data_IF_756412438011
#
_entry.id   IF_756412438011
#
_cell.length_a   1.000
_cell.length_b   1.000
_cell.length_c   1.000
_cell.angle_alpha   90.00
_cell.angle_beta   90.00
_cell.angle_gamma   90.00
#
_symmetry.space_group_name_H-M   'P 1'
#
loop_
_entity.id
_entity.type
_entity.pdbx_description
1 polymer ?
#
# COMPACT_ATOMS: atom_id res chain seq x y z
N UNK A 1 10.81 11.34 -10.11
CA UNK A 1 12.28 11.53 -9.52
C UNK A 1 13.16 10.36 -10.45
N UNK A 2 13.95 11.02 -11.57
CA UNK A 2 14.69 10.28 -12.21
C UNK A 2 16.04 9.77 -11.90
N UNK A 3 15.89 8.39 -12.23
CA UNK A 3 17.27 7.64 -12.25
C UNK A 3 17.93 7.50 -10.87
N UNK A 4 16.79 7.43 -9.63
CA UNK A 4 17.20 7.29 -8.41
C UNK A 4 17.46 6.34 -7.65
N UNK A 5 17.07 4.89 -8.81
CA UNK A 5 17.62 3.54 -8.31
C UNK A 5 19.14 3.31 -8.98
N UNK A 6 19.49 3.78 -10.02
CA UNK A 6 20.81 4.01 -10.66
C UNK A 6 22.43 4.33 -9.89
N UNK A 7 21.73 5.16 -8.97
CA UNK A 7 23.07 6.02 -8.26
C UNK A 7 22.98 5.06 -6.79
N UNK A 8 22.70 3.89 -6.73
CA UNK A 8 22.46 3.23 -5.67
C UNK A 8 22.61 2.06 -5.53
N UNK A 9 23.88 1.36 -4.40
CA UNK A 9 23.73 -0.39 -5.22
C UNK A 9 22.61 -1.36 -4.55
N UNK A 10 21.53 -1.32 -5.26
CA UNK A 10 20.55 -1.59 -4.92
C UNK A 10 19.85 -2.61 -5.53
N UNK A 11 20.24 -4.04 -4.32
CA UNK A 11 20.34 -5.26 -4.22
C UNK A 11 18.97 -6.03 -5.22
N UNK A 12 17.79 -5.36 -5.14
CA UNK A 12 16.59 -5.86 -5.78
C UNK A 12 16.43 -5.33 -7.39
N UNK A 13 17.17 -3.79 -7.29
CA UNK A 13 17.17 -3.15 -8.90
C UNK A 13 17.96 -3.70 -9.57
N UNK A 14 19.04 -4.02 -9.63
CA UNK A 14 20.43 -5.03 -9.80
C UNK A 14 19.57 -6.20 -9.92
N UNK A 15 19.95 -7.11 -9.50
CA UNK A 15 19.34 -8.74 -9.21
C UNK A 15 18.06 -8.83 -9.75
N UNK A 16 16.84 -8.56 -9.46
CA UNK A 16 15.42 -8.66 -10.14
C UNK A 16 15.29 -8.96 -11.64
N UNK A 17 16.27 -8.41 -12.20
CA UNK A 17 16.16 -8.46 -13.48
C UNK A 17 16.44 -9.66 -14.36
N UNK A 18 17.29 -10.34 -13.59
CA UNK A 18 18.22 -11.92 -13.90
C UNK A 18 16.67 -12.82 -13.44
N UNK A 19 15.92 -13.50 -14.30
CA UNK A 19 15.31 -14.85 -13.90
C UNK A 19 15.98 -15.50 -13.20
N UNK A 20 17.25 -15.83 -13.86
CA UNK A 20 17.53 -17.22 -12.60
C UNK A 20 17.95 -16.77 -11.00
N UNK A 21 18.40 -15.45 -11.06
CA UNK A 21 18.39 -14.95 -9.75
C UNK A 21 17.11 -15.45 -9.21
N UNK A 22 15.91 -14.70 -10.00
CA UNK A 22 14.58 -14.59 -9.29
C UNK A 22 14.36 -16.50 -8.85
N UNK A 23 14.64 -17.24 -9.43
CA UNK A 23 14.12 -18.37 -9.35
C UNK A 23 15.15 -19.32 -8.08
N UNK A 24 16.55 -19.23 -8.31
CA UNK A 24 17.45 -19.27 -7.27
C UNK A 24 16.88 -18.86 -6.12
N UNK A 25 16.86 -17.45 -5.56
CA UNK A 25 16.42 -17.17 -4.68
C UNK A 25 14.57 -17.16 -3.98
N UNK A 26 14.21 -16.96 -4.78
CA UNK A 26 12.83 -16.86 -4.47
C UNK A 26 11.61 -17.81 -5.34
N UNK A 27 12.49 -18.76 -5.87
CA UNK A 27 11.71 -19.64 -6.84
C UNK A 27 10.41 -20.16 -6.61
N UNK A 28 10.56 -20.40 -5.16
CA UNK A 28 9.40 -21.33 -4.18
C UNK A 28 7.96 -20.55 -3.28
N UNK A 29 8.57 -19.08 -3.48
CA UNK A 29 7.60 -17.94 -2.54
C UNK A 29 6.13 -18.16 -4.06
N UNK A 30 5.31 -18.01 -3.00
CA UNK A 30 3.85 -18.00 -3.88
C UNK A 30 3.37 -16.62 -3.71
N UNK A 31 2.58 -16.49 -4.84
CA UNK A 31 2.28 -14.74 -5.04
C UNK A 31 1.09 -15.00 -5.67
N UNK A 32 0.30 -14.30 -5.55
CA UNK A 32 -0.96 -13.88 -6.81
C UNK A 32 -0.57 -12.84 -7.85
N UNK A 33 -1.58 -13.80 -8.82
CA UNK A 33 -1.25 -13.46 -10.26
C UNK A 33 -2.94 -13.80 -10.70
N UNK A 34 -2.72 -12.61 -11.64
CA UNK A 34 -4.14 -12.23 -12.81
C UNK A 34 -4.04 -12.71 -14.06
N UNK A 35 -4.70 -14.03 -14.37
CA UNK A 35 -4.96 -14.20 -15.43
C UNK A 35 -5.20 -13.47 -16.65
N UNK A 36 -5.27 -11.72 -17.03
CA UNK A 36 -5.27 -11.02 -17.59
C UNK A 36 -4.26 -9.95 -17.48
N UNK A 37 -4.05 -9.11 -18.64
CA UNK A 37 -3.00 -7.88 -18.59
C UNK A 37 -3.87 -6.70 -17.83
N UNK A 38 -5.10 -6.60 -18.44
CA UNK A 38 -5.88 -5.23 -18.11
C UNK A 38 -6.49 -5.73 -17.02
N UNK A 39 -6.65 -4.51 -15.63
CA UNK A 39 -7.37 -5.22 -14.40
C UNK A 39 -8.52 -5.40 -14.62
N UNK A 40 -9.12 -5.98 -13.78
CA UNK A 40 -10.35 -6.69 -13.88
C UNK A 40 -10.68 -7.06 -12.24
N UNK A 41 -11.38 -5.95 -11.34
CA UNK A 41 -11.44 -6.57 -10.14
C UNK A 41 -12.62 -7.31 -10.05
N UNK A 42 -13.12 -8.16 -10.60
CA UNK A 42 -14.39 -8.99 -10.46
C UNK A 42 -13.91 -10.44 -10.37
N UNK A 43 -12.42 -10.31 -11.21
CA UNK A 43 -11.52 -11.68 -11.34
C UNK A 43 -10.42 -11.98 -10.23
N UNK A 44 -10.86 -13.28 -9.57
CA UNK A 44 -9.73 -13.82 -8.23
C UNK A 44 -8.52 -13.82 -9.16
N UNK A 45 -7.71 -13.63 -8.51
CA UNK A 45 -5.83 -14.37 -8.47
C UNK A 45 -5.79 -15.22 -8.85
N UNK A 46 -4.83 -15.99 -8.99
CA UNK A 46 -4.78 -17.65 -8.41
C UNK A 46 -2.99 -17.42 -7.96
N UNK A 47 -3.14 -18.27 -6.73
CA UNK A 47 -1.19 -18.27 -6.34
C UNK A 47 -0.82 -19.47 -6.86
N UNK A 48 0.52 -18.96 -7.58
CA UNK A 48 1.50 -19.51 -8.75
C UNK A 48 2.73 -19.11 -7.44
N UNK A 49 4.18 -20.36 -7.73
CA UNK A 49 5.12 -19.76 -7.37
C UNK A 49 5.85 -18.83 -8.29
N UNK A 50 6.84 -18.14 -7.63
CA UNK A 50 8.10 -17.04 -8.30
C UNK A 50 8.27 -18.30 -10.19
N UNK A 51 8.90 -19.69 -9.62
CA UNK A 51 9.00 -20.37 -10.50
C UNK A 51 8.05 -20.51 -11.68
N UNK A 52 6.58 -21.22 -11.10
CA UNK A 52 5.75 -21.62 -11.96
C UNK A 52 5.60 -20.17 -12.80
N UNK A 53 5.54 -18.82 -12.30
CA UNK A 53 5.45 -17.81 -12.61
C UNK A 53 5.99 -17.34 -13.95
N UNK A 54 7.81 -17.59 -13.79
CA UNK A 54 8.56 -17.10 -14.85
C UNK A 54 8.47 -18.14 -15.90
N UNK A 55 8.16 -19.30 -15.95
CA UNK A 55 7.85 -20.48 -16.71
C UNK A 55 6.46 -19.65 -17.70
N UNK A 56 6.01 -18.99 -17.54
CA UNK A 56 4.26 -18.87 -18.46
C UNK A 56 4.33 -17.42 -18.90
N UNK A 57 5.33 -16.11 -18.00
CA UNK A 57 4.91 -14.60 -18.08
C UNK A 57 5.16 -14.04 -19.59
N UNK A 58 6.28 -14.80 -19.65
CA UNK A 58 6.53 -14.36 -21.73
C UNK A 58 5.35 -14.97 -22.77
N UNK A 59 4.61 -15.79 -22.03
CA UNK A 59 4.12 -16.93 -23.25
C UNK A 59 2.03 -16.23 -22.91
N UNK A 60 1.69 -16.22 -21.91
CA UNK A 60 0.41 -16.21 -21.33
C UNK A 60 0.24 -14.47 -20.87
N UNK A 61 -0.58 -14.13 -20.99
CA UNK A 61 -1.20 -12.70 -21.07
C UNK A 61 -1.41 -12.68 -18.94
N UNK A 62 -0.33 -12.46 -18.58
CA UNK A 62 -0.47 -13.02 -17.07
C UNK A 62 0.50 -11.60 -15.96
N UNK A 63 -0.56 -11.14 -15.43
CA UNK A 63 0.10 -10.03 -14.27
C UNK A 63 0.46 -10.56 -12.99
N UNK A 64 1.99 -10.91 -11.99
CA UNK A 64 1.77 -10.54 -10.91
C UNK A 64 2.09 -9.55 -9.96
N UNK A 65 0.71 -9.28 -9.41
CA UNK A 65 0.69 -8.04 -8.28
C UNK A 65 0.07 -8.81 -6.64
N UNK A 66 1.17 -8.77 -5.94
CA UNK A 66 1.22 -9.21 -4.96
C UNK A 66 2.64 -8.84 -3.51
N UNK A 67 2.19 -8.05 -2.55
CA UNK A 67 3.11 -8.08 -1.43
C UNK A 67 4.47 -8.15 -1.40
N UNK A 68 5.77 -8.04 -1.37
CA UNK A 68 6.55 -8.85 -1.33
C UNK A 68 7.01 -9.61 -0.30
N UNK A 69 7.93 -11.47 -0.45
CA UNK A 69 7.76 -12.01 0.82
C UNK A 69 8.70 -11.79 1.68
N UNK A 70 8.58 -11.95 3.22
CA UNK A 70 9.69 -11.51 4.49
C UNK A 70 11.28 -12.23 3.35
N UNK A 71 11.15 -13.30 2.51
CA UNK A 71 12.46 -13.50 2.21
C UNK A 71 12.59 -12.38 0.71
N UNK A 72 12.25 -11.88 0.14
CA UNK A 72 12.34 -10.96 -1.02
C UNK A 72 12.90 -9.51 0.01
N UNK A 73 12.15 -9.04 1.33
CA UNK A 73 12.42 -8.10 1.81
C UNK A 73 14.31 -7.80 1.73
N UNK A 74 14.80 -8.99 1.97
CA UNK A 74 16.51 -8.58 2.49
C UNK A 74 17.03 -8.36 1.16
N UNK A 75 16.28 -8.22 0.23
CA UNK A 75 17.08 -7.31 -1.11
C UNK A 75 16.41 -5.72 -1.46
N UNK A 76 15.50 -5.37 -0.43
CA UNK A 76 14.82 -3.99 -0.36
C UNK A 76 15.76 -2.71 0.37
N UNK A 77 16.02 -2.20 0.12
CA UNK A 77 15.98 -0.68 0.70
C UNK A 77 14.81 -0.19 0.93
N UNK A 78 14.98 1.28 2.26
CA UNK A 78 14.25 2.15 2.24
C UNK A 78 14.71 3.49 1.37
N UNK A 79 14.11 3.83 0.37
CA UNK A 79 14.17 4.70 -0.61
C UNK A 79 15.02 6.29 0.72
N UNK A 80 15.85 6.92 0.28
CA UNK A 80 16.19 8.48 0.87
C UNK A 80 15.25 9.19 1.45
N UNK A 81 14.35 8.89 0.31
CA UNK A 81 12.89 10.45 0.53
C UNK A 81 11.91 9.48 1.59
N UNK A 82 12.18 8.67 1.85
CA UNK A 82 11.38 8.09 2.92
C UNK A 82 12.11 7.81 4.21
N UNK A 83 13.36 7.82 4.49
CA UNK A 83 14.44 7.92 5.29
C UNK A 83 14.65 8.93 6.47
N UNK A 84 12.95 10.17 6.32
CA UNK A 84 12.74 11.05 7.19
C UNK A 84 11.15 11.43 7.13
N UNK A 85 11.39 12.65 7.89
CA UNK A 85 9.76 13.11 8.39
C UNK A 85 8.90 12.01 9.24
N UNK A 86 9.02 11.26 9.41
CA UNK A 86 8.31 10.47 10.11
C UNK A 86 7.61 9.20 8.76
N UNK A 87 8.06 9.11 7.25
CA UNK A 87 7.71 8.49 6.44
C UNK A 87 8.07 6.98 7.01
N UNK A 88 8.98 6.70 7.50
CA UNK A 88 9.90 5.58 7.92
C UNK A 88 9.27 4.39 8.79
N UNK A 89 8.38 5.14 9.45
CA UNK A 89 7.10 4.44 10.23
C UNK A 89 5.65 4.95 9.35
N UNK A 90 5.77 4.58 8.40
CA UNK A 90 4.46 4.44 7.84
C UNK A 90 4.10 4.25 6.51
N UNK A 91 5.30 2.89 6.19
CA UNK A 91 5.44 2.16 5.03
C UNK A 91 4.40 1.35 5.27
N UNK A 92 3.16 1.18 4.92
CA UNK A 92 1.76 -0.22 4.84
C UNK A 92 2.23 -1.15 4.26
N UNK A 93 2.68 -1.14 3.38
CA UNK A 93 3.11 -2.38 2.34
C UNK A 93 4.03 -1.90 1.25
N UNK A 94 4.80 -3.18 0.63
CA UNK A 94 5.48 -3.03 -0.78
C UNK A 94 5.18 -3.81 -1.64
N UNK A 95 4.69 -4.00 -2.56
CA UNK A 95 4.32 -4.63 -3.67
C UNK A 95 4.59 -4.70 -5.34
N UNK A 96 4.96 -5.86 -5.30
CA UNK A 96 5.65 -6.08 -6.33
C UNK A 96 4.51 -6.01 -7.71
N UNK A 97 4.99 -5.16 -9.15
CA UNK A 97 4.39 -5.61 -10.09
C UNK A 97 4.91 -5.84 -10.90
N UNK A 98 4.80 -7.21 -11.93
CA UNK A 98 5.59 -8.13 -12.88
C UNK A 98 4.99 -8.74 -13.70
N UNK A 99 5.11 -8.22 -15.21
CA UNK A 99 4.55 -8.62 -16.59
C UNK A 99 5.37 -8.94 -17.24
N UNK A 100 5.00 -9.14 -18.70
CA UNK A 100 5.76 -9.14 -20.04
C UNK A 100 5.52 -7.91 -20.73
N UNK A 101 4.99 -6.96 -20.20
CA UNK A 101 4.20 -5.64 -20.45
C UNK A 101 2.90 -5.47 -21.30
N UNK A 102 3.10 -4.28 -21.47
CA UNK A 102 1.16 -4.41 -22.43
C UNK A 102 -0.24 -4.32 -20.98
N UNK A 103 -0.05 -4.32 -19.88
CA UNK A 103 -0.56 -4.48 -18.99
C UNK A 103 -1.44 -2.83 -18.82
N UNK A 104 -2.23 -2.76 -18.64
CA UNK A 104 -3.49 -1.90 -18.13
C UNK A 104 -4.20 -1.30 -17.08
N UNK A 105 -3.90 -0.75 -16.40
CA UNK A 105 -5.06 -0.16 -15.11
C UNK A 105 -6.24 0.23 -15.62
N UNK A 106 -7.45 -0.22 -14.99
CA UNK A 106 -8.49 1.41 -14.56
C UNK A 106 -8.32 2.27 -14.50
N UNK A 107 -8.94 3.40 -14.23
CA UNK A 107 -8.76 4.63 -13.72
C UNK A 107 -9.32 4.41 -12.42
N UNK A 108 -8.44 4.92 -11.47
CA UNK A 108 -9.08 4.54 -9.70
C UNK A 108 -8.12 5.61 -9.01
N UNK A 109 -8.16 5.58 -7.97
CA UNK A 109 -7.97 6.19 -6.85
C UNK A 109 -7.17 5.11 -5.64
N UNK A 110 -6.49 5.63 -4.75
CA UNK A 110 -5.70 5.08 -3.66
C UNK A 110 -5.76 5.38 -2.23
N UNK A 111 -6.48 4.72 -1.31
CA UNK A 111 -6.20 5.17 0.00
C UNK A 111 -4.63 5.49 0.74
N UNK A 112 -3.74 5.27 -0.22
CA UNK A 112 -2.41 5.67 0.45
C UNK A 112 -1.76 6.31 -0.09
N UNK A 113 -0.61 6.92 0.28
CA UNK A 113 0.46 7.93 -0.85
C UNK A 113 0.93 6.18 -1.92
N UNK A 114 1.44 6.63 -2.82
CA UNK A 114 2.32 5.46 -3.50
C UNK A 114 3.70 6.38 -3.74
N UNK A 115 4.72 5.65 -3.75
CA UNK A 115 6.07 5.23 -4.22
C UNK A 115 6.51 4.34 -5.10
N UNK A 116 6.14 4.66 -6.32
CA UNK A 116 6.37 3.19 -7.36
C UNK A 116 7.43 3.61 -8.53
N UNK A 117 8.43 2.93 -8.06
CA UNK A 117 9.60 2.60 -8.73
C UNK A 117 9.50 1.59 -9.65
N UNK A 118 10.17 1.99 -10.87
CA UNK A 118 10.73 1.13 -11.86
C UNK A 118 11.70 0.56 -12.16
N UNK A 119 11.45 -1.13 -12.10
CA UNK A 119 12.95 -1.71 -11.88
C UNK A 119 13.29 -2.64 -13.39
N UNK A 120 12.09 -2.51 -14.14
CA UNK A 120 12.61 -3.33 -15.43
C UNK A 120 11.08 -2.03 -16.07
N UNK A 121 11.42 -1.98 -17.45
CA UNK A 121 10.45 -1.84 -18.65
C UNK A 121 10.45 0.18 -17.83
N UNK A 122 9.39 0.14 -18.83
CA UNK A 122 8.35 1.82 -18.65
C UNK A 122 6.99 1.53 -18.61
N UNK A 123 6.61 2.42 -18.03
CA UNK A 123 5.72 2.75 -17.63
C UNK A 123 5.00 4.43 -18.14
N UNK A 124 3.64 4.48 -18.67
CA UNK A 124 2.83 5.59 -19.12
C UNK A 124 1.75 5.72 -17.70
N UNK A 125 2.10 6.84 -17.47
CA UNK A 125 1.05 7.60 -16.35
C UNK A 125 -0.28 8.86 -16.79
N UNK A 126 -1.43 8.47 -16.94
CA UNK A 126 -2.38 9.87 -16.73
C UNK A 126 -3.01 9.84 -14.92
N UNK A 127 -2.47 11.05 -14.35
CA UNK A 127 -2.99 11.78 -13.42
C UNK A 127 -3.71 12.34 -13.39
N UNK A 128 -4.87 12.78 -12.50
CA UNK A 128 -5.82 13.78 -12.00
C UNK A 128 -5.67 14.03 -10.62
N UNK A 129 -6.05 15.25 -10.47
CA UNK A 129 -6.00 16.01 -9.23
C UNK A 129 -6.95 15.63 -8.60
N UNK A 130 -7.24 15.20 -7.26
CA UNK A 130 -8.60 14.36 -6.45
C UNK A 130 -9.32 15.87 -6.29
N UNK A 131 -8.84 17.50 -6.50
CA UNK A 131 -10.33 18.21 -6.23
C UNK A 131 -11.38 17.91 -7.34
N UNK A 132 -11.00 17.35 -8.50
CA UNK A 132 -11.90 16.89 -9.76
C UNK A 132 -12.51 15.17 -9.03
N UNK A 133 -12.53 15.06 -8.19
CA UNK A 133 -13.44 14.13 -7.30
C UNK A 133 -15.08 13.96 -7.92
N UNK A 134 -15.86 15.73 -7.90
CA UNK A 134 -16.80 15.34 -7.88
C UNK A 134 -17.28 15.12 -9.51
N UNK A 135 -16.27 15.22 -10.40
CA UNK A 135 -16.13 15.04 -11.93
C UNK A 135 -15.98 13.73 -12.43
N UNK A 136 -14.85 13.53 -11.68
CA UNK A 136 -14.43 12.03 -12.03
C UNK A 136 -14.87 10.65 -11.87
N UNK A 137 -16.15 11.13 -10.43
CA UNK A 137 -17.19 10.21 -10.06
C UNK A 137 -18.05 9.84 -10.93
N UNK A 138 -18.32 11.36 -11.32
CA UNK A 138 -20.38 11.43 -11.21
C UNK A 138 -20.67 10.45 -12.21
N UNK A 139 -19.97 9.62 -13.12
CA UNK A 139 -20.79 8.94 -13.77
C UNK A 139 -19.37 7.48 -13.79
N UNK A 140 -19.81 5.85 -14.16
CA UNK A 140 -19.47 5.21 -13.63
C UNK A 140 -18.25 4.38 -12.52
N UNK A 141 -18.41 5.32 -11.90
CA UNK A 141 -17.54 5.23 -10.74
C UNK A 141 -18.27 4.20 -9.56
N UNK A 142 -17.41 3.01 -9.10
CA UNK A 142 -18.00 2.24 -8.73
C UNK A 142 -17.31 2.12 -7.12
N UNK A 143 -17.91 2.86 -6.53
CA UNK A 143 -17.53 3.30 -5.01
C UNK A 143 -16.19 2.83 -4.08
N UNK A 144 -17.19 1.05 -3.77
CA UNK A 144 -17.12 0.44 -2.99
C UNK A 144 -15.52 -0.12 -3.28
N UNK A 145 -14.68 -0.01 -4.84
CA UNK A 145 -14.05 -0.22 -5.16
C UNK A 145 -12.49 1.06 -5.79
N UNK A 146 -13.02 1.69 -5.31
CA UNK A 146 -12.36 3.27 -5.52
C UNK A 146 -11.87 3.51 -7.40
N UNK A 147 -12.91 2.77 -8.08
CA UNK A 147 -11.96 2.25 -9.50
C UNK A 147 -12.87 2.87 -10.58
N UNK A 148 -13.08 3.84 -11.58
CA UNK A 148 -14.23 3.58 -12.59
C UNK A 148 -14.14 2.88 -13.64
N UNK A 149 -15.54 2.60 -13.93
CA UNK A 149 -15.78 1.27 -14.79
C UNK A 149 -15.59 2.18 -16.67
N UNK A 150 -14.95 3.18 -16.61
CA UNK A 150 -14.40 3.78 -17.88
C UNK A 150 -13.60 2.79 -18.77
N UNK A 151 -13.91 2.25 -20.07
CA UNK A 151 -13.21 1.72 -20.91
C UNK A 151 -12.11 2.91 -21.26
N UNK A 152 -10.91 2.62 -20.70
CA UNK A 152 -9.84 3.84 -20.72
C UNK A 152 -9.39 2.99 -22.33
N UNK A 153 -9.04 2.41 -22.69
CA UNK A 153 -8.50 2.11 -24.37
C UNK A 153 -9.63 2.34 -25.15
N UNK A 154 -11.31 2.86 -24.77
CA UNK A 154 -12.26 2.95 -26.36
C UNK A 154 -13.09 4.13 -25.20
N UNK A 155 -13.28 5.93 -24.77
CA UNK A 155 -14.15 6.18 -24.07
C UNK A 155 -15.29 6.26 -25.08
N UNK A 156 -16.48 6.41 -24.38
CA UNK A 156 -17.31 6.84 -25.10
C UNK A 156 -17.56 8.49 -24.83
N UNK A 157 -17.25 9.54 -25.55
CA UNK A 157 -17.30 10.74 -25.43
C UNK A 157 -18.39 11.35 -25.50
N UNK A 158 -19.32 10.89 -25.86
CA UNK A 158 -20.76 11.02 -25.05
C UNK A 158 -21.12 11.04 -23.72
N UNK A 159 -20.95 9.80 -23.09
CA UNK A 159 -20.93 9.94 -21.98
C UNK A 159 -20.14 10.33 -20.99
N UNK A 160 -19.17 10.23 -21.12
CA UNK A 160 -17.53 10.86 -20.08
C UNK A 160 -17.34 12.44 -20.76
N UNK A 161 -17.74 12.93 -21.54
CA UNK A 161 -18.43 14.36 -22.35
C UNK A 161 -16.97 15.67 -20.67
N UNK A 162 -17.77 15.56 -19.71
CA UNK A 162 -17.18 16.48 -18.76
C UNK A 162 -15.84 15.94 -17.81
N UNK A 163 -15.79 14.45 -18.06
CA UNK A 163 -14.34 13.75 -17.38
C UNK A 163 -13.03 14.36 -18.82
N UNK A 164 -13.17 13.93 -20.22
CA UNK A 164 -12.71 14.44 -21.06
C UNK A 164 -12.44 15.72 -21.08
N UNK A 165 -13.28 16.66 -20.36
CA UNK A 165 -12.61 18.01 -20.35
C UNK A 165 -11.83 18.44 -18.99
N UNK A 166 -11.32 17.71 -18.23
CA UNK A 166 -10.80 17.60 -16.97
C UNK A 166 -9.41 18.26 -17.44
N UNK A 167 -8.33 19.21 -16.72
CA UNK A 167 -7.23 18.87 -16.94
C UNK A 167 -6.19 17.94 -16.23
N UNK A 168 -5.32 16.95 -16.57
CA UNK A 168 -4.78 15.86 -16.56
C UNK A 168 -3.39 15.85 -17.05
N UNK A 169 -2.34 15.14 -16.10
CA UNK A 169 -1.09 14.84 -15.92
C UNK A 169 -0.75 14.08 -16.85
N UNK A 170 0.31 14.14 -17.52
CA UNK A 170 0.99 12.52 -18.19
C UNK A 170 1.87 12.64 -17.75
N UNK A 171 2.80 11.42 -16.89
CA UNK A 171 4.07 11.19 -16.49
C UNK A 171 4.45 10.20 -17.64
N UNK A 172 5.76 9.91 -17.65
CA UNK A 172 6.43 8.58 -18.44
C UNK A 172 7.78 8.38 -17.27
N UNK A 173 8.18 7.05 -16.92
CA UNK A 173 8.80 6.62 -15.76
C UNK A 173 9.40 5.32 -16.56
N UNK A 174 10.67 5.58 -16.50
CA UNK A 174 11.58 4.45 -16.91
C UNK A 174 12.46 3.48 -16.37
N UNK A 175 12.83 2.80 -16.48
CA UNK A 175 13.56 1.85 -15.23
C UNK A 175 15.02 2.66 -14.43
N UNK A 176 14.68 2.65 -13.27
CA UNK A 176 15.42 3.61 -12.58
C UNK A 176 14.68 4.74 -12.19
N UNK A 177 13.52 5.23 -12.40
CA UNK A 177 12.72 6.06 -11.84
C UNK A 177 11.76 5.83 -10.56
N UNK A 178 11.70 6.77 -9.91
CA UNK A 178 9.97 6.74 -9.09
C UNK A 178 8.99 7.79 -9.31
N UNK A 179 7.95 7.22 -9.43
CA UNK A 179 6.98 8.06 -9.22
C UNK A 179 6.10 8.76 -7.99
N UNK A 180 6.17 9.42 -7.60
CA UNK A 180 5.20 9.57 -5.99
C UNK A 180 3.60 9.77 -6.71
N UNK A 181 2.83 9.33 -6.24
CA UNK A 181 1.04 9.40 -6.53
C UNK A 181 0.94 9.67 -4.97
N UNK A 182 0.41 10.99 -4.82
CA UNK A 182 -0.26 11.30 -3.47
C UNK A 182 -1.75 10.77 -3.31
N UNK A 183 -1.96 10.41 -2.00
CA UNK A 183 -3.42 9.90 -1.29
C UNK A 183 -4.85 10.53 -2.00
N UNK A 184 -5.11 9.78 -3.00
CA UNK A 184 -6.45 10.15 -3.55
C UNK A 184 -6.40 10.68 -4.64
N UNK A 185 -5.09 10.69 -5.44
CA UNK A 185 -5.42 11.09 -6.56
C UNK A 185 -5.70 10.31 -7.84
N UNK A 186 -6.52 10.31 -8.90
CA UNK A 186 -7.11 9.74 -9.85
C UNK A 186 -5.96 8.96 -10.73
N UNK A 187 -5.57 7.72 -11.13
CA UNK A 187 -4.64 7.88 -12.15
C UNK A 187 -4.71 6.29 -12.70
N UNK A 188 -4.18 6.07 -13.62
CA UNK A 188 -3.82 5.26 -14.61
C UNK A 188 -2.94 4.86 -15.69
N UNK A 189 -2.45 3.51 -15.28
CA UNK A 189 -1.18 3.38 -15.57
C UNK A 189 -1.11 2.32 -16.80
N UNK A 190 -0.09 2.73 -17.78
CA UNK A 190 0.07 1.34 -18.70
C UNK A 190 1.43 0.78 -18.96
N UNK A 191 1.84 -0.46 -18.59
CA UNK A 191 3.36 -1.18 -19.05
C UNK A 191 3.66 -0.93 -20.28
N UNK A 192 4.83 -0.98 -20.77
CA UNK A 192 5.25 -0.72 -22.25
C UNK A 192 6.65 -1.75 -21.88
N UNK A 193 6.85 -2.30 -23.53
CA UNK A 193 8.17 -3.32 -23.76
C UNK A 193 7.63 -4.54 -23.53
N UNK A 194 8.36 -5.53 -23.24
CA UNK A 194 8.72 -6.60 -23.58
C UNK A 194 8.28 -7.65 -22.01
N UNK A 195 8.94 -7.03 -20.89
CA UNK A 195 9.40 -6.99 -20.14
C UNK A 195 9.02 -5.88 -19.05
N UNK A 196 8.22 -5.64 -17.73
CA UNK A 196 7.73 -4.87 -17.01
C UNK A 196 7.88 -5.48 -15.45
N UNK A 197 8.81 -4.70 -14.72
CA UNK A 197 8.86 -4.57 -13.12
C UNK A 197 9.06 -3.65 -12.56
N UNK A 198 7.47 -3.35 -11.53
CA UNK A 198 7.54 -1.85 -10.71
C UNK A 198 7.60 -2.54 -9.26
N UNK A 199 7.92 -2.19 -7.97
CA UNK A 199 8.06 -1.61 -6.81
C UNK A 199 7.23 -0.59 -6.46
N UNK A 200 5.98 -0.81 -5.42
CA UNK A 200 5.43 0.06 -5.16
C UNK A 200 5.39 0.47 -3.08
N UNK A 201 6.03 1.27 -2.71
CA UNK A 201 5.83 1.15 -1.61
C UNK A 201 4.50 2.25 -0.79
N UNK A 202 3.58 1.68 -0.13
CA UNK A 202 2.40 1.72 0.18
C UNK A 202 2.54 2.44 1.17
N UNK A 203 2.12 4.32 1.47
CA UNK A 203 2.49 4.34 2.20
C UNK A 203 1.33 5.80 3.24
N UNK A 204 1.09 5.18 4.22
CA UNK A 204 0.12 5.92 5.46
C UNK A 204 0.05 7.21 4.97
N UNK A 205 -0.88 7.71 4.95
CA UNK A 205 -0.91 9.67 4.43
C UNK A 205 -0.24 10.17 6.11
N UNK A 206 0.09 11.05 5.86
CA UNK A 206 0.31 11.59 7.44
C UNK A 206 -0.12 13.53 6.77
N UNK A 207 -0.53 13.99 8.15
CA UNK A 207 -0.82 15.34 8.10
C UNK A 207 -0.01 16.13 8.91
N UNK A 208 1.07 14.91 9.49
CA UNK A 208 2.43 16.73 9.87
C UNK A 208 3.59 15.59 9.59
N UNK A 209 4.37 16.19 9.03
CA UNK A 209 6.06 16.08 8.57
C UNK A 209 7.03 16.45 9.60
N UNK A 210 7.54 15.19 10.26
CA UNK A 210 8.81 15.28 11.39
C UNK A 210 9.63 15.69 10.73
N UNK A 211 9.81 17.49 10.98
CA UNK A 211 11.11 18.10 10.36
C UNK A 211 12.42 17.97 11.12
N UNK A 212 11.98 17.71 12.43
CA UNK A 212 13.57 17.73 13.45
C UNK A 212 14.28 15.76 12.51
N UNK A 213 13.26 15.03 12.11
CA UNK A 213 13.85 13.99 11.57
C UNK A 213 14.82 14.21 10.83
N UNK A 214 14.87 14.95 9.63
CA UNK A 214 15.56 15.03 8.59
C UNK A 214 16.88 15.83 9.24
N UNK A 215 17.06 16.47 10.12
CA UNK A 215 18.30 17.27 10.23
C UNK A 215 19.15 16.27 10.82
N UNK A 216 19.08 15.01 11.01
CA UNK A 216 19.95 14.15 10.89
C UNK A 216 19.98 13.64 9.99
N UNK A 217 21.09 14.49 9.01
CA UNK A 217 20.98 13.82 7.57
C UNK A 217 22.16 12.77 7.75
N UNK A 218 23.22 12.77 8.51
CA UNK A 218 24.80 12.07 8.69
C UNK A 218 23.95 10.77 8.90
N UNK A 219 22.76 10.28 9.30
CA UNK A 219 22.53 9.36 9.23
C UNK A 219 21.38 8.58 8.02
N UNK A 220 21.10 9.55 6.89
CA UNK A 220 20.72 8.68 5.52
C UNK A 220 21.71 7.54 4.86
N UNK A 221 21.23 6.55 4.63
CA UNK A 221 22.01 5.80 4.14
C UNK A 221 21.78 5.39 2.49
N UNK A 222 22.28 5.76 1.76
CA UNK A 222 21.78 4.92 -0.16
C UNK A 222 21.73 3.67 -0.13
N UNK A 223 22.19 2.57 1.05
CA UNK A 223 22.09 1.66 1.33
C UNK A 223 21.13 0.77 2.39
N UNK A 224 20.45 1.60 2.56
CA UNK A 224 19.60 1.46 3.84
C UNK A 224 18.42 0.22 4.20
N UNK A 225 18.44 -0.71 4.52
CA UNK A 225 17.68 -1.79 3.93
C UNK A 225 16.20 -2.19 4.62
N UNK A 226 15.58 -2.09 4.14
CA UNK A 226 14.06 -2.40 4.53
C UNK A 226 13.70 -2.71 5.49
N UNK A 227 14.21 -3.91 5.93
CA UNK A 227 13.97 -4.88 7.02
C UNK A 227 14.33 -4.25 7.98
N UNK A 228 15.02 -3.51 8.45
CA UNK A 228 15.36 -2.80 9.86
C UNK A 228 13.86 -2.02 10.12
N UNK A 229 12.98 -1.55 9.45
CA UNK A 229 11.54 -1.27 9.51
C UNK A 229 10.75 -1.93 9.98
N UNK A 230 9.80 -1.91 10.76
CA UNK A 230 8.18 -2.58 10.56
C UNK A 230 7.23 -1.83 9.81
N UNK A 231 6.27 -2.45 9.08
CA UNK A 231 5.13 -2.23 8.22
C UNK A 231 4.20 -0.99 9.54
N UNK A 232 3.72 -0.36 8.97
CA UNK A 232 2.73 0.45 9.20
C UNK A 232 1.41 -0.21 10.21
N UNK A 233 0.97 -0.16 11.10
CA UNK A 233 -0.14 -1.25 11.79
C UNK A 233 -1.47 -0.72 10.46
N UNK A 234 -2.26 -1.28 10.43
CA UNK A 234 -3.60 -1.38 9.70
C UNK A 234 -4.25 0.29 10.46
N UNK A 235 -4.23 -0.07 11.54
CA UNK A 235 -5.15 0.90 12.38
C UNK A 235 -4.28 2.60 11.99
N UNK A 236 -3.27 2.66 11.71
CA UNK A 236 -2.81 3.85 10.82
C UNK A 236 -3.58 5.00 10.22
N UNK A 237 -4.93 3.88 9.46
CA UNK A 237 -5.80 4.58 8.85
C UNK A 237 -6.77 5.31 9.97
N UNK A 238 -7.09 4.64 10.80
CA UNK A 238 -7.86 4.97 11.75
C UNK A 238 -7.10 6.75 12.50
N UNK A 239 -6.09 6.80 12.35
CA UNK A 239 -5.07 7.96 13.43
C UNK A 239 -5.35 8.79 12.19
N UNK A 240 -5.08 8.47 10.61
CA UNK A 240 -5.36 9.39 9.36
C UNK A 240 -6.40 9.97 9.92
N UNK A 241 -7.49 9.50 9.64
CA UNK A 241 -9.22 9.69 9.90
C UNK A 241 -9.06 10.83 10.68
N UNK A 242 -8.99 10.60 12.08
CA UNK A 242 -8.86 11.33 13.43
C UNK A 242 -8.13 12.37 13.46
N UNK A 243 -6.99 12.49 13.06
CA UNK A 243 -6.36 13.92 12.41
C UNK A 243 -6.89 14.64 11.26
N UNK A 244 -7.33 14.31 10.65
CA UNK A 244 -7.77 15.20 9.58
C UNK A 244 -9.08 16.26 9.91
N UNK A 245 -9.55 16.01 11.08
CA UNK A 245 -10.48 16.95 11.50
C UNK A 245 -9.30 18.23 12.15
N UNK A 246 -7.65 18.10 12.16
CA UNK A 246 -7.39 18.73 12.91
C UNK A 246 -5.45 19.77 12.24
N UNK A 247 -5.68 18.67 10.82
CA UNK A 247 -4.64 19.48 9.98
C UNK A 247 -4.45 21.11 9.42
N UNK A 248 -4.96 21.87 10.10
CA UNK A 248 -4.88 23.20 9.90
C UNK A 248 -5.02 23.68 11.49
N UNK A 249 -4.55 22.98 11.93
CA UNK A 249 -3.99 23.74 13.95
C UNK A 249 -3.07 23.38 14.17
N UNK A 250 -2.00 24.25 14.75
CA UNK A 250 -0.63 23.94 15.09
C UNK A 250 -0.62 22.82 16.83
N UNK A 251 -2.25 23.20 17.65
CA UNK A 251 -2.25 22.63 18.84
C UNK A 251 -3.54 21.98 18.74
N UNK A 252 -3.97 21.10 19.69
CA UNK A 252 -5.26 20.76 19.82
C UNK A 252 -5.26 20.56 21.39
N UNK A 253 -6.81 21.45 21.78
CA UNK A 253 -7.05 21.28 23.13
C UNK A 253 -8.00 20.15 23.57
N UNK A 254 -8.32 20.43 25.26
CA UNK A 254 -9.33 19.78 25.39
C UNK A 254 -10.61 19.86 25.14
N UNK A 255 -10.85 21.24 24.63
CA UNK A 255 -11.92 21.88 24.13
C UNK A 255 -12.38 21.85 22.89
N UNK A 256 -11.32 21.69 21.82
CA UNK A 256 -11.69 21.25 20.70
C UNK A 256 -11.31 19.54 20.24
N UNK A 257 -10.67 18.87 20.91
CA UNK A 257 -10.74 17.69 20.98
C UNK A 257 -11.89 16.98 20.32
N UNK A 258 -12.30 16.63 19.32
CA UNK A 258 -13.58 15.44 18.73
C UNK A 258 -14.90 15.53 19.17
N UNK A 259 -14.80 17.12 19.57
CA UNK A 259 -16.25 18.05 19.52
C UNK A 259 -16.45 18.03 18.25
N UNK A 260 -18.28 18.21 18.27
CA UNK A 260 -18.91 17.95 19.18
C UNK A 260 -19.49 16.26 19.36
N UNK A 261 -18.79 15.56 18.23
CA UNK A 261 -19.58 14.35 17.83
C UNK A 261 -19.18 13.05 18.93
N UNK A 262 -18.42 13.35 19.63
CA UNK A 262 -17.99 12.21 20.86
C UNK A 262 -18.34 12.85 22.47
N UNK A 263 -18.83 11.91 23.11
CA UNK A 263 -18.56 12.03 24.34
C UNK A 263 -17.41 12.74 25.22
N UNK A 264 -17.81 13.52 25.96
CA UNK A 264 -17.03 14.23 26.68
C UNK A 264 -16.02 13.58 27.24
N UNK A 265 -16.91 13.03 28.14
CA UNK A 265 -15.85 12.01 29.41
C UNK A 265 -14.56 10.99 28.15
N UNK A 266 -15.08 10.50 27.09
CA UNK A 266 -14.51 9.49 26.47
C UNK A 266 -13.82 9.94 26.08
N UNK A 267 -13.83 11.49 24.89
CA UNK A 267 -12.84 11.99 24.43
C UNK A 267 -11.80 12.52 25.04
N UNK A 268 -12.17 12.62 26.46
CA UNK A 268 -11.11 13.43 27.42
C UNK A 268 -10.13 12.32 28.25
N UNK A 269 -10.62 11.15 28.52
CA UNK A 269 -9.89 10.16 28.69
C UNK A 269 -8.97 9.60 27.77
N UNK A 270 -9.36 9.83 26.09
CA UNK A 270 -8.27 9.51 25.08
C UNK A 270 -7.30 10.58 24.72
N UNK A 271 -7.51 11.87 25.33
CA UNK A 271 -6.91 13.08 25.28
C UNK A 271 -5.61 12.49 26.36
N UNK A 272 -6.07 12.44 27.70
CA UNK A 272 -5.26 12.44 28.61
C UNK A 272 -4.34 11.07 28.20
N UNK A 273 -4.58 10.16 27.35
CA UNK A 273 -4.06 8.69 27.19
C UNK A 273 -2.76 9.22 26.29
N UNK A 274 -3.10 10.00 25.18
CA UNK A 274 -2.06 10.55 24.71
C UNK A 274 -1.13 11.71 24.68
N UNK A 275 -1.77 12.67 26.05
CA UNK A 275 -0.84 13.71 26.58
C UNK A 275 -0.21 13.27 27.34
N UNK A 276 1.50 12.68 27.37
CA UNK A 276 2.58 12.64 28.12
C UNK A 276 2.78 13.43 28.74
N UNK A 277 2.85 14.23 28.49
CA UNK A 277 3.76 15.48 29.30
C UNK A 277 2.56 16.27 30.15
N UNK A 278 1.23 16.06 30.24
CA UNK A 278 0.23 16.67 30.96
C UNK A 278 -0.40 18.08 30.87
N UNK A 279 -0.03 18.41 29.84
CA UNK A 279 -0.22 19.72 29.98
C UNK A 279 -1.73 20.00 29.19
N UNK A 280 -1.87 20.98 28.66
CA UNK A 280 -3.20 21.72 28.31
C UNK A 280 -3.72 20.64 26.88
N UNK A 281 -2.65 21.30 26.17
CA UNK A 281 -2.73 20.58 24.60
C UNK A 281 -2.23 19.32 24.17
N UNK A 282 -2.68 19.00 22.71
CA UNK A 282 -1.68 18.03 22.24
C UNK A 282 -1.19 18.61 21.28
N UNK A 283 0.00 18.38 20.84
CA UNK A 283 1.19 18.24 19.75
C UNK A 283 0.86 17.41 18.34
N UNK A 284 1.49 17.93 17.67
CA UNK A 284 2.00 16.83 16.65
C UNK A 284 2.51 15.60 16.62
N UNK A 285 3.81 16.02 17.59
CA UNK A 285 4.59 14.96 18.20
C UNK A 285 3.99 13.81 18.48
N UNK A 286 3.14 14.15 19.81
CA UNK A 286 2.29 13.12 20.67
C UNK A 286 1.39 12.35 19.68
N UNK A 287 0.65 12.98 18.92
CA UNK A 287 -0.52 12.19 18.19
C UNK A 287 -0.31 11.62 17.30
N UNK A 288 1.26 11.13 16.74
CA UNK A 288 2.17 10.68 16.03
C UNK A 288 2.78 9.77 16.82
N UNK A 289 2.90 9.95 17.93
CA UNK A 289 3.94 8.76 18.76
C UNK A 289 2.82 7.88 19.97
N UNK A 290 2.09 8.01 19.72
CA UNK A 290 0.89 7.45 20.83
C UNK A 290 1.04 6.05 20.14
N UNK A 291 0.89 4.90 21.26
CA UNK A 291 0.42 3.38 20.78
C UNK A 291 -0.89 3.55 20.10
N UNK A 292 -0.90 3.69 18.72
CA UNK A 292 -2.64 3.60 17.55
C UNK A 292 -2.77 2.17 17.88
N UNK A 293 -2.27 0.65 18.33
CA UNK A 293 -3.15 -0.25 18.41
C UNK A 293 -3.90 0.26 19.96
N UNK A 294 -3.05 -0.02 20.62
CA UNK A 294 -3.59 -0.03 22.12
C UNK A 294 -4.89 0.85 21.96
N UNK A 295 -4.37 2.26 21.40
CA UNK A 295 -5.98 3.41 21.48
C UNK A 295 -7.15 2.51 21.03
N UNK A 296 -6.66 1.93 19.66
CA UNK A 296 -8.47 1.19 19.42
C UNK A 296 -8.61 0.08 19.79
N UNK A 297 -7.39 -0.39 20.89
CA UNK A 297 -8.59 -1.53 21.71
C UNK A 297 -9.06 -1.09 23.08
N UNK A 298 -8.84 0.19 23.52
CA UNK A 298 -9.20 0.99 24.75
C UNK A 298 -10.04 1.82 24.34
N UNK A 299 -9.95 2.37 23.25
CA UNK A 299 -11.10 3.70 22.76
C UNK A 299 -11.97 3.49 22.08
N UNK A 300 -12.47 1.95 21.63
CA UNK A 300 -12.89 1.71 20.64
C UNK A 300 -14.45 2.33 20.33
N UNK A 301 -14.88 2.69 21.27
CA UNK A 301 -16.15 3.58 20.99
C UNK A 301 -15.86 5.24 21.13
N UNK A 302 -14.44 6.09 20.67
CA UNK A 302 -14.19 7.08 20.63
C UNK A 302 -13.89 6.85 18.74
N UNK A 303 -12.85 6.15 18.58
CA UNK A 303 -12.31 5.71 17.47
C UNK A 303 -12.69 4.79 16.13
N UNK A 304 -13.80 4.37 16.70
CA UNK A 304 -14.26 3.27 15.64
C UNK A 304 -16.17 4.05 15.09
N UNK A 305 -16.36 5.15 15.34
CA UNK A 305 -17.55 5.52 15.31
C UNK A 305 -17.73 6.04 14.19
N UNK A 306 -16.87 6.66 13.40
CA UNK A 306 -17.04 6.99 11.75
C UNK A 306 -16.08 6.67 10.95
N UNK A 307 -14.49 5.96 11.00
CA UNK A 307 -13.63 5.60 10.90
C UNK A 307 -13.51 4.15 10.14
N UNK A 308 -14.77 3.28 9.93
CA UNK A 308 -14.93 2.08 9.50
C UNK A 308 -14.33 2.15 7.97
N UNK A 309 -12.87 1.54 8.17
CA UNK A 309 -12.30 0.54 7.44
C UNK A 309 -13.03 0.67 5.57
N UNK A 310 -12.43 0.43 4.97
CA UNK A 310 -13.17 0.53 2.99
C UNK A 310 -13.11 -1.42 3.65
N UNK A 311 -14.27 -2.08 3.22
CA UNK A 311 -14.28 -3.64 3.60
C UNK A 311 -13.22 -4.46 2.91
N UNK A 312 -12.86 -3.59 1.80
CA UNK A 312 -11.68 -4.03 0.88
C UNK A 312 -10.09 -4.73 1.87
N UNK A 313 -10.03 -3.52 2.92
CA UNK A 313 -8.62 -3.87 3.43
C UNK A 313 -9.34 -5.10 4.49
N UNK A 314 -9.95 -5.14 5.01
CA UNK A 314 -10.46 -6.73 5.94
C UNK A 314 -10.77 -7.32 5.20
N UNK A 315 -11.29 -7.61 3.52
CA UNK A 315 -11.37 -8.69 3.31
C UNK A 315 -10.00 -9.36 2.36
N UNK A 316 -8.97 -8.56 2.56
CA UNK A 316 -7.51 -8.73 2.35
C UNK A 316 -6.89 -9.63 3.65
N UNK A 317 -7.16 -9.29 4.67
CA UNK A 317 -7.14 -9.46 6.16
C UNK A 317 -7.56 -10.72 6.52
N UNK A 318 -9.12 -10.74 6.54
CA UNK A 318 -9.84 -12.19 6.92
C UNK A 318 -9.61 -13.50 6.18
N UNK A 319 -9.23 -13.13 4.81
CA UNK A 319 -8.93 -14.32 4.55
C UNK A 319 -7.72 -14.96 4.70
N UNK A 320 -6.22 -14.56 5.04
CA UNK A 320 -5.32 -14.67 5.51
C UNK A 320 -4.74 -15.30 7.02
N UNK A 321 -5.85 -15.04 7.59
CA UNK A 321 -6.37 -15.54 9.20
C UNK A 321 -6.73 -16.66 9.58
N UNK A 322 -7.90 -17.01 8.51
CA UNK A 322 -8.82 -18.45 8.30
C UNK A 322 -8.21 -19.31 8.01
N UNK A 323 -7.27 -19.10 6.88
CA UNK A 323 -6.36 -19.86 6.49
C UNK A 323 -5.25 -20.91 7.31
N UNK A 324 -4.37 -19.57 8.39
CA UNK A 324 -3.85 -20.25 8.92
C UNK A 324 -4.24 -20.87 10.32
N UNK A 325 -5.60 -20.73 10.52
CA UNK A 325 -6.13 -21.60 12.02
C UNK A 325 -6.58 -22.49 11.41
N UNK A 326 -7.41 -23.08 10.52
CA UNK A 326 -8.01 -24.32 9.95
C UNK A 326 -6.85 -25.13 9.41
N UNK A 327 -5.54 -25.14 8.67
CA UNK A 327 -4.66 -25.99 8.83
C UNK A 327 -4.10 -26.38 9.97
N UNK A 328 -3.97 -25.99 11.15
CA UNK A 328 -3.32 -26.11 12.28
C UNK A 328 -4.54 -27.54 12.59
N UNK A 329 -5.79 -27.52 12.64
CA UNK A 329 -6.71 -28.38 13.36
C UNK A 329 -6.79 -29.89 12.34
N UNK A 330 -6.69 -29.80 11.29
CA UNK A 330 -6.66 -31.27 10.67
C UNK A 330 -5.37 -32.10 10.35
N UNK A 331 -4.36 -31.41 10.82
CA UNK A 331 -2.73 -32.40 10.75
C UNK A 331 -3.00 -33.47 12.51
N UNK A 332 -3.58 -32.32 13.57
CA UNK A 332 -3.87 -33.37 15.15
C UNK A 332 -4.49 -34.91 14.86
N UNK A 333 -5.41 -34.84 13.94
CA UNK A 333 -6.24 -35.76 14.28
C UNK A 333 -5.67 -37.25 13.30
N UNK A 334 -4.84 -37.00 12.31
CA UNK A 334 -4.53 -38.10 11.85
C UNK A 334 -3.57 -39.16 12.00
N UNK A 335 -2.66 -38.56 12.73
CA UNK A 335 -1.54 -39.52 13.55
C UNK A 335 -1.96 -40.10 14.84
N UNK A 336 -3.06 -40.47 15.20
CA UNK A 336 -3.16 -41.24 16.75
C UNK A 336 -4.40 -42.60 16.12
N UNK A 337 -3.65 -42.78 14.74
CA UNK A 337 -4.70 -44.49 14.06
C UNK A 337 -3.59 -45.04 13.48
N UNK A 338 -2.38 -45.11 14.09
CA UNK A 338 -1.45 -45.86 13.39
C UNK A 338 -0.36 -46.52 14.20
N UNK A 339 -0.89 -47.21 15.48
CA UNK A 339 -0.32 -47.83 16.62
C UNK A 339 -1.02 -48.78 17.29
N UNK A 340 -1.38 -50.01 16.12
CA UNK A 340 -1.81 -50.76 16.68
C UNK A 340 -2.41 -51.69 15.30
N UNK A 341 -1.39 -52.45 15.06
CA UNK A 341 -1.63 -53.68 14.33
C UNK A 341 -0.73 -54.17 13.59
N UNK A 342 0.12 -54.83 14.46
CA UNK A 342 1.09 -56.36 13.65
C UNK A 342 1.76 -56.64 15.36
N UNK A 343 1.03 -57.19 16.16
CA UNK A 343 1.21 -58.92 16.58
C UNK A 343 0.38 -59.45 15.84
N UNK A 344 0.05 -61.00 16.23
CA UNK A 344 -0.24 -62.14 15.64
C UNK A 344 -0.34 -62.16 14.28
#
# INVERSE_FOLDING_TARGET
MKSVLEETEFPAYLNWQDNDYLRSNFGSEKMKVENQKKENRLKEPVKLSIDEFLDIYRKKPVYLIDSITQKMNDDMMLPLTLQCGGFERSIHDVVLWFSSGGTSSVLHRDPLNNLLCIFDGSKDFLLIDKKYKSVVESVGFVENGEYSNIDVDNVDKKKYKDLLSLPWVKAHAEKGDCIFIPQGWYHQIRSNGRRNMAVNYWISHRWWFDHPSCRLFEKFNKTEPLNKYSYASPNEFVRYKMLEAYKDLDVITKNNFLEPNVDKTKRLQLFDFINLDRDTYLTWEELYHFDIDTAVTKFSDVLAQDYRRPEELVNAEIKTKTEADEGSKEDIKSNESKVKKDEL
#
